data_IF_661328572028
#
_entry.id   IF_661328572028
#
_cell.length_a   1.000
_cell.length_b   1.000
_cell.length_c   1.000
_cell.angle_alpha   90.00
_cell.angle_beta   90.00
_cell.angle_gamma   90.00
#
_symmetry.space_group_name_H-M   'P 1'
#
loop_
_entity.id
_entity.type
_entity.pdbx_description
1 polymer ?
#
# COMPACT_ATOMS: atom_id res chain seq x y z
N UNK A 1 -9.09 -13.25 23.33
CA UNK A 1 -9.02 -12.17 21.78
C UNK A 1 -7.54 -11.39 21.67
N UNK A 2 -7.00 -11.23 22.60
CA UNK A 2 -5.57 -10.11 21.97
C UNK A 2 -4.66 -10.92 21.88
N UNK A 3 -4.35 -12.46 22.74
CA UNK A 3 -3.51 -13.27 22.84
C UNK A 3 -3.50 -13.77 20.82
N UNK A 4 -5.09 -14.68 20.29
CA UNK A 4 -4.46 -14.24 19.24
C UNK A 4 -4.46 -13.62 18.10
N UNK A 5 -4.30 -12.23 18.37
CA UNK A 5 -3.61 -11.24 17.61
C UNK A 5 -2.40 -10.49 17.41
N UNK A 6 -1.82 -11.11 18.52
CA UNK A 6 -0.34 -10.86 18.97
C UNK A 6 0.52 -12.18 18.34
N UNK A 7 -0.13 -13.51 18.10
CA UNK A 7 0.53 -14.55 18.00
C UNK A 7 0.04 -14.17 16.35
N UNK A 8 -0.73 -13.81 15.55
CA UNK A 8 -0.69 -13.44 14.36
C UNK A 8 0.07 -12.39 13.66
N UNK A 9 0.76 -11.13 14.42
CA UNK A 9 1.49 -10.37 14.74
C UNK A 9 2.81 -11.04 14.24
N UNK A 10 3.29 -11.97 15.03
CA UNK A 10 4.32 -12.51 15.40
C UNK A 10 4.89 -13.59 13.93
N UNK A 11 3.79 -13.99 14.15
CA UNK A 11 3.75 -15.07 12.67
C UNK A 11 4.15 -14.27 11.51
N UNK A 12 3.54 -13.12 10.98
CA UNK A 12 4.03 -12.03 9.87
C UNK A 12 5.35 -11.78 10.07
N UNK A 13 5.55 -11.27 11.22
CA UNK A 13 7.46 -10.59 11.31
C UNK A 13 8.13 -11.90 11.21
N UNK A 14 7.99 -13.13 11.78
CA UNK A 14 8.66 -14.41 11.61
C UNK A 14 8.87 -14.88 10.05
N UNK A 15 7.84 -14.52 9.14
CA UNK A 15 7.85 -14.90 8.11
C UNK A 15 8.44 -13.38 6.87
N UNK A 16 8.46 -12.25 7.51
CA UNK A 16 8.93 -11.61 6.49
C UNK A 16 10.78 -11.73 7.11
N UNK A 17 11.08 -12.00 8.34
CA UNK A 17 12.46 -12.42 8.34
C UNK A 17 13.07 -13.82 7.85
N UNK A 18 12.14 -14.61 7.65
CA UNK A 18 12.13 -15.60 6.71
C UNK A 18 13.15 -15.36 5.60
N UNK A 19 11.78 -14.61 5.02
CA UNK A 19 11.89 -14.33 3.33
C UNK A 19 13.27 -13.65 3.15
N UNK A 20 13.55 -12.53 4.26
CA UNK A 20 14.69 -11.80 3.80
C UNK A 20 15.78 -12.76 3.91
N UNK A 21 15.74 -13.82 4.78
CA UNK A 21 16.89 -14.47 4.95
C UNK A 21 17.39 -15.34 3.34
N UNK A 22 15.90 -15.82 3.64
CA UNK A 22 15.96 -17.10 1.62
C UNK A 22 16.39 -15.91 0.57
N UNK A 23 16.01 -14.80 0.50
CA UNK A 23 16.39 -13.91 -0.41
C UNK A 23 17.97 -13.57 -0.29
N UNK A 24 18.21 -13.25 1.16
CA UNK A 24 19.91 -12.97 1.02
C UNK A 24 20.72 -14.37 1.15
N UNK A 25 20.51 -15.56 0.57
CA UNK A 25 20.90 -16.83 0.54
C UNK A 25 21.28 -16.66 -0.61
N UNK A 26 23.06 -17.20 -1.45
CA UNK A 26 22.97 -17.43 -2.86
C UNK A 26 22.66 -19.06 -2.73
N UNK A 27 21.45 -18.95 -3.86
CA UNK A 27 20.92 -20.63 -4.03
C UNK A 27 19.25 -20.66 -4.55
N UNK A 28 18.77 -19.37 -5.12
CA UNK A 28 17.68 -19.22 -5.42
C UNK A 28 17.95 -19.28 -6.43
N UNK A 29 16.43 -19.52 -7.82
CA UNK A 29 16.93 -19.24 -8.86
C UNK A 29 15.49 -18.62 -9.81
N UNK A 30 15.50 -17.58 -10.56
CA UNK A 30 15.02 -17.40 -11.24
C UNK A 30 13.11 -16.87 -11.01
N UNK A 31 12.08 -18.00 -11.10
CA UNK A 31 10.68 -17.25 -11.34
C UNK A 31 10.28 -17.39 -9.40
N UNK A 32 11.03 -18.19 -8.51
CA UNK A 32 11.15 -18.46 -6.81
C UNK A 32 11.56 -17.14 -6.59
N UNK A 33 12.50 -16.28 -7.60
CA UNK A 33 13.18 -15.16 -6.49
C UNK A 33 11.99 -14.15 -6.70
N UNK A 34 11.86 -13.86 -7.89
CA UNK A 34 9.91 -13.41 -8.44
C UNK A 34 9.23 -13.27 -7.49
N UNK A 35 8.76 -14.10 -7.27
CA UNK A 35 7.81 -14.54 -6.17
C UNK A 35 8.08 -14.31 -4.64
N UNK A 36 8.85 -15.07 -3.75
CA UNK A 36 9.50 -14.21 -2.92
C UNK A 36 9.77 -13.32 -2.76
N UNK A 37 10.57 -12.02 -3.62
CA UNK A 37 10.52 -10.79 -3.50
C UNK A 37 9.18 -9.91 -3.53
N UNK A 38 8.47 -10.37 -4.30
CA UNK A 38 6.65 -10.10 -4.55
C UNK A 38 6.66 -10.04 -2.67
N UNK A 39 6.62 -11.25 -2.22
CA UNK A 39 5.63 -11.60 -0.48
C UNK A 39 6.73 -10.35 0.21
N UNK A 40 7.79 -10.54 -0.20
CA UNK A 40 8.61 -9.57 0.90
C UNK A 40 8.27 -8.30 0.78
N UNK A 41 7.76 -7.65 -0.06
CA UNK A 41 7.64 -6.28 -0.45
C UNK A 41 6.65 -6.70 -0.29
N UNK A 42 5.32 -6.76 0.06
CA UNK A 42 4.04 -6.91 0.52
C UNK A 42 3.99 -7.04 2.19
N UNK A 43 4.39 -7.75 2.38
CA UNK A 43 5.03 -7.94 4.29
C UNK A 43 5.34 -6.91 5.03
N UNK A 44 6.81 -6.18 3.91
CA UNK A 44 7.59 -5.08 4.73
C UNK A 44 6.64 -3.81 5.07
N UNK A 45 5.65 -2.90 4.51
CA UNK A 45 4.88 -2.03 4.74
C UNK A 45 4.28 -2.76 6.42
N UNK A 46 3.56 -3.84 6.24
CA UNK A 46 2.77 -4.79 7.47
C UNK A 46 3.69 -5.06 9.03
N UNK A 47 4.45 -5.06 8.72
CA UNK A 47 5.96 -5.67 9.80
C UNK A 47 6.38 -4.41 9.84
N UNK A 48 6.44 -3.41 9.10
CA UNK A 48 7.24 -1.91 9.89
C UNK A 48 6.30 -0.94 10.53
N UNK A 49 5.00 -1.21 10.35
CA UNK A 49 3.53 -1.05 11.28
C UNK A 49 3.63 -1.35 12.75
N UNK A 50 3.75 -2.59 12.43
CA UNK A 50 4.01 -4.25 13.92
C UNK A 50 4.98 -3.32 14.63
N UNK A 51 6.50 -3.18 14.11
CA UNK A 51 7.05 -2.37 14.60
C UNK A 51 7.39 -1.42 15.42
N UNK A 52 6.69 -0.38 14.62
CA UNK A 52 6.59 1.05 15.29
C UNK A 52 5.36 0.74 16.41
N UNK A 53 4.21 -0.12 15.97
CA UNK A 53 3.45 -0.16 17.11
C UNK A 53 3.95 -0.45 18.73
N UNK A 54 5.01 -1.95 18.40
CA UNK A 54 5.41 -2.19 19.48
C UNK A 54 6.68 -1.11 19.96
N UNK A 55 7.63 -0.68 19.12
CA UNK A 55 8.17 0.65 20.04
C UNK A 55 7.47 1.81 20.52
N UNK A 56 6.66 2.22 20.33
CA UNK A 56 5.65 3.15 21.03
C UNK A 56 4.70 2.35 22.12
N UNK A 57 4.82 1.00 22.02
CA UNK A 57 3.82 0.82 23.72
C UNK A 57 5.33 0.97 24.31
N UNK A 58 6.51 0.00 23.90
CA UNK A 58 7.67 -0.40 24.62
C UNK A 58 8.13 1.06 25.37
N UNK A 59 7.93 2.30 24.59
CA UNK A 59 8.53 3.79 24.98
C UNK A 59 7.12 4.15 26.09
N UNK A 60 6.17 4.03 26.00
CA UNK A 60 4.84 4.35 26.75
C UNK A 60 5.27 3.95 28.07
N UNK A 61 5.55 2.53 28.14
CA UNK A 61 6.06 1.90 29.63
C UNK A 61 7.30 2.65 30.08
N UNK A 62 8.47 2.79 29.02
CA UNK A 62 9.60 3.34 30.06
C UNK A 62 9.41 5.13 30.08
N UNK A 63 8.78 5.61 29.60
CA UNK A 63 8.16 6.68 30.32
C UNK A 63 7.20 6.81 31.47
N UNK A 64 6.23 5.99 31.49
CA UNK A 64 5.24 5.83 32.68
C UNK A 64 6.29 5.12 34.10
N UNK A 65 7.38 4.56 33.89
CA UNK A 65 8.22 4.50 34.53
C UNK A 65 8.99 5.48 34.88
N UNK A 66 9.51 6.26 33.92
CA UNK A 66 10.49 7.10 34.40
C UNK A 66 9.67 8.75 35.37
N UNK A 67 8.42 9.02 34.63
CA UNK A 67 7.45 9.82 35.36
C UNK A 67 7.19 9.32 36.55
N UNK A 68 6.99 7.92 37.37
CA UNK A 68 7.04 7.22 38.93
C UNK A 68 8.37 7.48 39.78
N UNK A 69 9.37 7.41 38.75
CA UNK A 69 10.64 6.62 39.58
C UNK A 69 11.54 8.03 39.61
N UNK A 70 11.45 8.78 39.01
CA UNK A 70 12.41 10.28 38.84
C UNK A 70 12.76 11.19 40.04
N UNK A 71 13.10 11.24 40.63
CA UNK A 71 13.20 12.14 42.11
C UNK A 71 13.58 13.79 41.13
N UNK A 72 13.47 13.99 39.82
CA UNK A 72 14.03 14.99 39.18
C UNK A 72 12.16 15.30 38.73
N UNK A 73 12.12 16.92 39.09
CA UNK A 73 10.65 17.33 39.07
C UNK A 73 10.18 17.73 37.21
N UNK A 74 11.67 18.37 36.95
CA UNK A 74 11.68 18.66 35.33
C UNK A 74 11.28 17.47 34.50
N UNK A 75 12.02 16.55 34.46
CA UNK A 75 12.21 15.27 34.36
C UNK A 75 10.70 14.54 34.11
N UNK A 76 10.51 14.63 35.58
CA UNK A 76 9.03 14.29 35.90
C UNK A 76 7.98 14.51 34.94
N UNK A 77 7.89 15.90 34.70
CA UNK A 77 6.91 16.97 33.50
C UNK A 77 7.29 16.76 32.30
N UNK A 78 8.33 16.40 31.80
CA UNK A 78 8.86 16.14 30.17
C UNK A 78 8.73 14.61 30.28
N UNK A 79 8.91 13.36 30.65
CA UNK A 79 8.14 12.23 30.90
C UNK A 79 6.59 12.12 30.88
N UNK A 80 5.45 12.91 31.60
CA UNK A 80 4.38 12.77 31.57
C UNK A 80 3.25 13.63 30.12
N UNK A 81 4.48 14.65 29.77
CA UNK A 81 4.16 15.32 28.40
C UNK A 81 4.29 14.17 27.35
N UNK A 82 5.40 13.24 27.10
CA UNK A 82 5.77 12.86 26.18
C UNK A 82 4.49 11.47 26.35
N UNK A 83 4.67 11.12 27.73
CA UNK A 83 3.69 10.42 27.69
C UNK A 83 2.31 10.25 26.98
N UNK A 84 1.98 11.13 27.55
CA UNK A 84 0.27 11.82 26.73
C UNK A 84 0.41 11.96 25.44
N UNK A 85 1.01 12.27 24.95
CA UNK A 85 1.58 12.81 23.51
C UNK A 85 1.16 11.26 22.66
N UNK A 86 2.22 10.66 23.17
CA UNK A 86 2.15 8.97 22.69
C UNK A 86 1.04 8.01 23.00
N UNK A 87 0.39 8.38 24.13
CA UNK A 87 -0.44 7.58 24.70
C UNK A 87 -1.85 7.55 23.44
N UNK A 88 -2.16 9.51 23.39
CA UNK A 88 -3.00 9.74 22.27
C UNK A 88 -2.16 9.25 20.37
N UNK A 89 -1.04 8.84 20.22
CA UNK A 89 -0.93 8.46 19.14
C UNK A 89 -0.84 7.06 18.97
N UNK A 90 -1.39 6.14 20.33
CA UNK A 90 -1.39 4.79 20.29
C UNK A 90 -2.52 4.36 19.40
N UNK A 91 -3.81 4.14 19.12
CA UNK A 91 -4.92 3.79 19.18
C UNK A 91 -4.70 4.34 16.98
N UNK A 92 -4.13 5.09 16.66
CA UNK A 92 -3.99 5.61 15.55
C UNK A 92 -2.98 4.81 15.12
N UNK A 93 -1.58 4.08 15.27
CA UNK A 93 -1.22 3.15 14.95
C UNK A 93 -1.67 1.77 15.14
N UNK A 94 -2.37 1.85 16.12
CA UNK A 94 -3.17 0.22 15.95
C UNK A 94 -3.96 -0.11 14.77
N UNK A 95 -4.92 0.95 14.75
CA UNK A 95 -5.61 0.98 13.71
C UNK A 95 -5.16 0.66 12.28
N UNK A 96 -4.08 1.60 12.35
CA UNK A 96 -2.81 1.51 10.72
C UNK A 96 -2.58 0.08 11.05
N UNK A 97 -2.09 -0.98 12.09
CA UNK A 97 -2.12 -1.88 12.00
C UNK A 97 -3.13 -2.83 11.33
N UNK A 98 -4.45 -2.65 12.25
CA UNK A 98 -5.34 -3.51 11.97
C UNK A 98 -5.70 -3.35 10.08
N UNK A 99 -5.81 -2.24 9.73
CA UNK A 99 -6.34 -2.44 8.50
C UNK A 99 -5.34 -2.93 7.63
N UNK A 100 -4.41 -2.39 7.84
CA UNK A 100 -2.86 -3.33 6.90
C UNK A 100 -2.91 -5.01 7.22
N UNK A 101 -3.82 -5.39 7.99
CA UNK A 101 -3.75 -7.16 8.26
C UNK A 101 -5.30 -7.17 7.52
N UNK A 102 -6.35 -6.41 7.21
CA UNK A 102 -7.69 -6.57 6.36
C UNK A 102 -7.02 -7.52 4.43
N UNK A 103 -7.74 -8.42 4.71
CA UNK A 103 -7.07 -9.31 3.32
C UNK A 103 -7.09 -8.16 2.25
N UNK A 104 -6.26 -7.83 1.55
CA UNK A 104 -6.62 -7.53 0.22
C UNK A 104 -7.01 -7.88 -0.53
N UNK A 105 -7.84 -7.23 -1.22
CA UNK A 105 -8.76 -7.58 -2.32
C UNK A 105 -7.72 -8.47 -3.42
N UNK A 106 -8.60 -9.58 -3.79
CA UNK A 106 -7.80 -10.63 -4.73
C UNK A 106 -7.50 -9.82 -6.57
N UNK A 107 -8.78 -9.11 -6.33
CA UNK A 107 -8.56 -8.30 -7.61
C UNK A 107 -7.97 -6.48 -7.48
N UNK A 108 -7.56 -6.53 -6.60
CA UNK A 108 -6.39 -4.91 -5.68
C UNK A 108 -5.31 -5.29 -6.55
N UNK A 109 -4.24 -6.25 -6.87
CA UNK A 109 -3.38 -6.28 -7.38
C UNK A 109 -3.55 -6.45 -9.08
N UNK A 110 -4.54 -6.70 -9.31
CA UNK A 110 -4.96 -7.39 -10.91
C UNK A 110 -4.58 -5.90 -11.71
N UNK A 111 -4.18 -5.97 -12.93
CA UNK A 111 -4.11 -4.89 -14.10
C UNK A 111 -5.48 -5.33 -14.61
N UNK A 112 -5.89 -3.68 -15.14
CA UNK A 112 -7.15 -3.23 -16.04
C UNK A 112 -7.15 -3.06 -17.07
N UNK A 113 -7.95 -3.57 -17.97
CA UNK A 113 -8.68 -3.26 -19.27
C UNK A 113 -9.41 -2.01 -19.29
N UNK A 114 -8.86 -0.68 -19.66
CA UNK A 114 -9.73 0.48 -20.15
C UNK A 114 -10.22 0.41 -21.43
N UNK A 115 -11.26 0.53 -21.57
CA UNK A 115 -12.30 0.87 -22.20
C UNK A 115 -12.88 1.92 -22.36
N UNK A 116 -12.54 2.58 -23.34
CA UNK A 116 -13.60 4.27 -23.61
C UNK A 116 -14.08 3.79 -25.08
N UNK A 117 -15.80 4.46 -25.09
CA UNK A 117 -16.41 4.50 -26.36
C UNK A 117 -17.66 5.56 -26.42
N UNK A 118 -17.25 5.88 -27.85
CA UNK A 118 -17.81 7.43 -27.64
C UNK A 118 -19.71 6.92 -27.42
N UNK A 119 -20.26 7.93 -26.99
CA UNK A 119 -21.41 7.77 -26.67
C UNK A 119 -22.32 8.20 -27.70
N UNK A 120 -23.38 9.15 -27.05
CA UNK A 120 -24.35 9.84 -28.48
C UNK A 120 -23.60 10.94 -27.97
N UNK A 121 -24.15 12.07 -29.46
CA UNK A 121 -23.05 12.84 -29.58
C UNK A 121 -22.44 12.90 -30.80
N UNK A 122 -22.12 12.11 -31.59
CA UNK A 122 -21.24 12.28 -33.12
C UNK A 122 -19.73 12.36 -32.87
N UNK A 123 -19.51 13.74 -33.41
CA UNK A 123 -18.06 13.78 -34.07
C UNK A 123 -17.41 14.24 -32.42
N UNK A 124 -18.08 14.72 -31.32
CA UNK A 124 -18.05 15.97 -30.19
C UNK A 124 -17.99 14.55 -28.94
N UNK A 125 -18.85 13.64 -28.82
CA UNK A 125 -18.21 12.66 -28.15
C UNK A 125 -17.01 11.54 -28.52
N UNK A 126 -16.66 11.39 -29.84
CA UNK A 126 -15.60 10.65 -30.21
C UNK A 126 -14.36 11.59 -29.89
N UNK A 127 -14.57 12.93 -30.00
CA UNK A 127 -13.00 14.00 -29.45
C UNK A 127 -13.25 13.70 -27.81
N UNK A 128 -14.19 13.60 -27.46
CA UNK A 128 -14.46 13.83 -25.69
C UNK A 128 -13.74 11.73 -25.30
N UNK A 129 -14.04 11.06 -25.79
CA UNK A 129 -13.75 9.65 -25.76
C UNK A 129 -11.94 9.86 -26.31
N UNK A 130 -11.77 10.33 -27.22
CA UNK A 130 -10.32 10.55 -26.97
C UNK A 130 -9.52 11.28 -26.08
N UNK A 131 -9.92 12.46 -25.49
CA UNK A 131 -9.76 13.12 -24.78
C UNK A 131 -9.65 12.51 -23.11
N UNK A 132 -10.47 11.74 -22.84
CA UNK A 132 -10.58 10.93 -21.49
C UNK A 132 -9.36 9.88 -21.69
N UNK A 133 -9.35 9.07 -23.10
CA UNK A 133 -8.36 7.95 -23.30
C UNK A 133 -7.10 8.52 -23.14
N UNK A 134 -6.53 9.72 -23.37
CA UNK A 134 -5.50 10.48 -23.28
C UNK A 134 -5.40 10.92 -21.74
N UNK A 135 -6.39 11.30 -21.17
CA UNK A 135 -5.91 11.70 -19.64
C UNK A 135 -5.62 10.48 -19.12
N UNK A 136 -6.38 9.16 -18.88
CA UNK A 136 -5.74 8.21 -18.41
C UNK A 136 -4.78 7.39 -18.97
N UNK A 137 -4.68 8.13 -20.03
CA UNK A 137 -3.00 7.41 -20.39
C UNK A 137 -1.73 8.15 -19.61
N UNK A 138 -2.21 9.58 -19.19
CA UNK A 138 -1.39 10.42 -18.40
C UNK A 138 -1.27 9.70 -17.14
N UNK A 139 -2.41 10.03 -16.58
CA UNK A 139 -2.80 9.13 -15.15
C UNK A 139 -1.68 7.76 -14.81
N UNK A 140 -2.18 7.20 -15.57
CA UNK A 140 -1.10 5.84 -15.58
C UNK A 140 0.27 6.49 -15.62
N UNK A 141 0.63 7.18 -16.63
CA UNK A 141 2.08 7.83 -16.33
C UNK A 141 2.70 8.19 -15.16
N UNK A 142 1.69 9.02 -14.65
CA UNK A 142 1.92 9.69 -12.75
C UNK A 142 1.62 8.69 -12.29
N UNK A 143 1.30 7.61 -12.51
CA UNK A 143 1.49 6.28 -11.45
C UNK A 143 2.33 5.25 -11.45
N UNK A 144 3.72 5.43 -12.37
CA UNK A 144 4.30 4.55 -12.63
C UNK A 144 3.91 3.27 -13.12
N UNK A 145 2.52 3.31 -13.84
CA UNK A 145 2.08 2.43 -14.55
C UNK A 145 2.26 2.18 -15.83
N UNK A 146 2.57 1.30 -16.48
CA UNK A 146 2.36 0.71 -17.76
C UNK A 146 1.00 0.94 -18.16
N UNK A 147 0.79 1.57 -19.44
CA UNK A 147 0.14 1.77 -20.22
C UNK A 147 0.16 1.53 -21.74
N UNK A 148 -0.41 0.01 -22.56
CA UNK A 148 -0.21 -0.95 -23.32
C UNK A 148 -1.93 -0.36 -24.71
N UNK A 149 -1.56 0.19 -25.55
CA UNK A 149 -2.87 0.69 -26.37
C UNK A 149 -3.23 -1.01 -27.00
N UNK A 150 -3.99 -1.24 -26.77
CA UNK A 150 -4.94 -2.95 -27.15
C UNK A 150 -5.41 -2.29 -28.75
N UNK A 151 -6.76 -1.60 -28.76
CA UNK A 151 -7.02 -1.39 -29.92
C UNK A 151 -7.53 0.26 -29.81
N UNK A 152 -7.36 0.87 -31.14
CA UNK A 152 -7.83 2.49 -31.36
C UNK A 152 -8.65 2.32 -32.42
N UNK A 153 -9.76 2.81 -32.67
CA UNK A 153 -10.93 3.33 -33.59
C UNK A 153 -10.68 4.99 -33.98
N UNK A 154 -10.18 5.11 -34.48
CA UNK A 154 -9.85 6.61 -35.08
C UNK A 154 -10.83 7.22 -36.02
N UNK A 155 -11.67 8.33 -35.80
CA UNK A 155 -12.38 9.22 -36.32
C UNK A 155 -11.68 10.08 -37.47
N UNK A 156 -11.99 10.32 -38.67
CA UNK A 156 -11.25 11.80 -39.49
C UNK A 156 -10.71 12.77 -38.79
N UNK A 157 -11.17 13.27 -37.60
CA UNK A 157 -10.55 14.34 -36.78
C UNK A 157 -9.97 14.27 -35.69
N UNK A 158 -9.50 13.00 -35.55
CA UNK A 158 -9.38 12.58 -34.37
C UNK A 158 -9.90 12.27 -32.80
N UNK A 159 -10.79 12.40 -32.87
CA UNK A 159 -11.85 11.72 -32.45
C UNK A 159 -11.45 10.07 -31.87
N UNK A 160 -11.81 8.86 -30.74
CA UNK A 160 -12.21 8.12 -30.93
C UNK A 160 -13.34 7.57 -30.60
N UNK A 161 -14.00 6.53 -31.61
CA UNK A 161 -15.52 5.42 -31.82
C UNK A 161 -15.16 4.70 -30.53
N UNK A 162 -13.73 3.73 -30.35
CA UNK A 162 -13.30 2.62 -29.26
C UNK A 162 -12.09 2.77 -29.24
N UNK A 163 -11.93 2.77 -28.02
CA UNK A 163 -10.16 3.23 -28.05
C UNK A 163 -10.09 1.97 -26.39
N UNK A 164 -8.89 1.26 -26.43
CA UNK A 164 -8.73 -0.16 -25.48
C UNK A 164 -7.26 -0.01 -24.93
N UNK A 165 -7.21 -0.15 -23.58
CA UNK A 165 -5.66 -0.92 -23.16
C UNK A 165 -5.66 -1.35 -21.94
N UNK A 166 -4.65 -1.97 -22.16
CA UNK A 166 -4.43 -2.97 -20.89
C UNK A 166 -3.17 -1.73 -19.81
N UNK A 167 -3.76 -1.96 -18.51
CA UNK A 167 -3.17 -0.67 -17.51
C UNK A 167 -2.63 -2.09 -16.88
N UNK A 168 -0.93 -1.44 -16.84
CA UNK A 168 -0.16 -2.69 -15.68
C UNK A 168 0.50 -2.02 -14.91
N UNK A 169 0.67 -2.83 -13.31
CA UNK A 169 1.04 -2.01 -12.33
C UNK A 169 0.67 -2.03 -10.96
N UNK A 170 1.19 -1.58 -9.67
CA UNK A 170 0.74 -1.86 -8.27
C UNK A 170 -0.51 -1.45 -8.11
N UNK A 171 -1.56 -1.95 -7.79
CA UNK A 171 -3.04 -1.48 -7.28
C UNK A 171 -3.54 -0.70 -8.51
N UNK A 172 -3.88 -1.22 -9.38
CA UNK A 172 -4.40 -0.44 -10.83
C UNK A 172 -5.66 -0.61 -10.65
N UNK A 173 -6.37 -1.66 -10.59
CA UNK A 173 -7.91 -2.21 -10.44
C UNK A 173 -8.22 -1.48 -8.57
N UNK A 174 -7.58 -1.35 -7.97
CA UNK A 174 -8.45 -0.92 -6.91
C UNK A 174 -8.84 0.78 -6.78
N UNK A 175 -8.08 1.60 -7.87
CA UNK A 175 -7.92 2.89 -8.11
C UNK A 175 -8.04 3.41 -9.06
N UNK A 176 -8.74 2.54 -10.37
CA UNK A 176 -9.29 3.10 -11.57
C UNK A 176 -10.85 2.82 -11.12
#
# INVERSE_FOLDING_TARGET
MEASLEGHLDQLVRRHAELRDVLGGAGLAGADVARLSKEYSELTPIVDGIQTLRRAREELASLADMARSSEDVELKALAEEEFHSLEELLPALEQRVKLALMPKDIDDERNAILEVRAGTGGEEAALFAAELFRMYQRYAVLRGWRFEILDLSETGLGGFKEASALISGRDVFARL
#
